data_IF_331352455913
#
_entry.id   IF_331352455913
#
_cell.length_a   1.000
_cell.length_b   1.000
_cell.length_c   1.000
_cell.angle_alpha   90.00
_cell.angle_beta   90.00
_cell.angle_gamma   90.00
#
_symmetry.space_group_name_H-M   'P 1'
#
loop_
_entity.id
_entity.type
_entity.pdbx_description
1 polymer ?
#
# COMPACT_ATOMS: atom_id res chain seq x y z
N UNK A 1 -30.98 9.35 19.54
CA UNK A 1 -30.13 8.46 19.66
C UNK A 1 -28.47 8.97 18.69
N UNK A 2 -28.19 9.74 19.65
CA UNK A 2 -27.01 10.63 19.18
C UNK A 2 -25.61 9.39 18.74
N UNK A 3 -25.29 9.35 17.64
CA UNK A 3 -23.83 8.59 17.03
C UNK A 3 -22.86 9.43 17.49
N UNK A 4 -22.18 8.56 18.49
CA UNK A 4 -21.14 8.97 19.01
C UNK A 4 -19.96 8.32 18.27
N UNK A 5 -19.34 9.19 17.86
CA UNK A 5 -17.66 8.30 17.33
C UNK A 5 -17.21 7.54 18.50
N UNK A 6 -16.72 6.11 17.81
CA UNK A 6 -16.07 4.79 19.00
C UNK A 6 -14.49 5.68 19.53
N UNK A 7 -14.86 5.95 20.70
CA UNK A 7 -13.44 6.01 21.11
C UNK A 7 -12.39 4.78 21.05
N UNK A 8 -12.51 3.55 20.93
CA UNK A 8 -11.73 2.60 20.42
C UNK A 8 -11.76 1.86 19.57
N UNK A 9 -10.93 1.39 18.54
CA UNK A 9 -10.83 0.33 17.62
C UNK A 9 -11.44 -1.04 17.78
N UNK A 10 -11.04 -1.54 18.78
CA UNK A 10 -11.46 -2.82 19.18
C UNK A 10 -12.74 -2.80 19.80
N UNK A 11 -13.76 -1.65 19.80
CA UNK A 11 -14.99 -1.80 20.20
C UNK A 11 -16.01 -0.68 19.19
N UNK A 12 -16.72 -1.92 18.44
CA UNK A 12 -17.06 -0.68 17.03
C UNK A 12 -18.10 -1.87 16.54
N UNK A 13 -18.66 -1.71 15.56
CA UNK A 13 -19.58 -2.72 14.49
C UNK A 13 -18.94 -3.68 13.92
N UNK A 14 -17.53 -3.59 13.21
CA UNK A 14 -17.26 -4.82 13.32
C UNK A 14 -16.79 -5.71 14.33
N UNK A 15 -16.47 -5.64 15.54
CA UNK A 15 -16.47 -6.61 16.60
C UNK A 15 -18.35 -7.35 17.02
N UNK A 16 -19.17 -6.54 17.01
CA UNK A 16 -20.43 -7.01 17.22
C UNK A 16 -20.89 -7.73 15.78
N UNK A 17 -20.21 -7.12 14.69
CA UNK A 17 -20.87 -8.02 13.41
C UNK A 17 -20.19 -9.63 13.54
N UNK A 18 -19.14 -9.45 13.29
CA UNK A 18 -18.00 -11.00 13.47
C UNK A 18 -17.76 -11.44 14.83
N UNK A 19 -18.68 -11.18 16.10
CA UNK A 19 -18.52 -12.12 17.09
C UNK A 19 -17.20 -12.31 17.52
N UNK A 20 -16.47 -10.55 17.93
CA UNK A 20 -14.77 -11.04 18.14
C UNK A 20 -14.42 -9.75 19.04
N UNK A 21 -13.12 -10.09 19.97
CA UNK A 21 -12.86 -8.81 20.61
C UNK A 21 -11.69 -8.22 19.75
N UNK A 22 -11.31 -8.94 18.53
CA UNK A 22 -10.29 -8.50 17.86
C UNK A 22 -10.19 -7.41 17.37
N UNK A 23 -9.50 -6.78 16.88
CA UNK A 23 -8.98 -5.96 15.75
C UNK A 23 -9.26 -5.89 14.41
N UNK A 24 -9.74 -5.59 13.55
CA UNK A 24 -10.39 -6.08 11.89
C UNK A 24 -8.84 -6.49 11.29
N UNK A 25 -7.68 -6.14 11.71
CA UNK A 25 -6.56 -6.67 11.34
C UNK A 25 -5.79 -8.05 11.91
N UNK A 26 -6.09 -8.49 13.18
CA UNK A 26 -6.15 -9.27 13.71
C UNK A 26 -6.92 -10.21 13.54
N UNK A 27 -8.00 -9.96 13.67
CA UNK A 27 -9.08 -10.98 13.12
C UNK A 27 -8.92 -11.40 11.57
N UNK A 28 -8.72 -11.00 10.60
CA UNK A 28 -8.76 -11.27 9.31
C UNK A 28 -7.05 -12.21 9.25
N UNK A 29 -6.17 -11.65 10.00
CA UNK A 29 -4.65 -12.24 10.26
C UNK A 29 -5.09 -13.80 10.40
N UNK A 30 -5.98 -14.36 11.48
CA UNK A 30 -6.37 -15.21 12.45
C UNK A 30 -7.42 -16.10 11.70
N UNK A 31 -8.09 -15.36 10.65
CA UNK A 31 -9.79 -15.88 10.94
C UNK A 31 -9.80 -16.24 9.49
N UNK A 32 -9.06 -15.10 8.05
CA UNK A 32 -9.44 -14.96 7.07
C UNK A 32 -7.99 -14.59 6.10
N UNK A 33 -7.48 -15.41 5.63
CA UNK A 33 -6.23 -15.15 5.24
C UNK A 33 -6.03 -14.98 3.59
N UNK A 34 -7.29 -15.70 3.23
CA UNK A 34 -7.26 -15.09 1.50
C UNK A 34 -8.05 -13.64 1.37
N UNK A 35 -8.70 -13.35 2.59
CA UNK A 35 -9.22 -11.58 2.30
C UNK A 35 -7.82 -10.68 2.76
N UNK A 36 -7.28 -11.25 3.41
CA UNK A 36 -6.16 -10.72 3.84
C UNK A 36 -5.42 -10.59 2.66
N UNK A 37 -4.47 -11.45 1.91
CA UNK A 37 -4.35 -11.21 0.65
C UNK A 37 -4.68 -10.63 -0.25
N UNK A 38 -6.36 -10.31 -0.28
CA UNK A 38 -7.08 -9.45 -1.14
C UNK A 38 -6.69 -8.19 -1.15
N UNK A 39 -6.68 -7.64 0.32
CA UNK A 39 -6.31 -6.40 1.04
C UNK A 39 -4.88 -6.00 0.69
N UNK A 40 -3.91 -6.78 0.65
CA UNK A 40 -2.43 -6.58 0.53
C UNK A 40 -2.34 -6.29 -1.35
N UNK A 41 -3.10 -7.53 -2.25
CA UNK A 41 -3.29 -6.82 -3.30
C UNK A 41 -4.13 -5.49 -3.78
N UNK A 42 -5.33 -5.34 -3.13
CA UNK A 42 -5.94 -3.75 -3.38
C UNK A 42 -5.03 -2.74 -3.18
N UNK A 43 -4.34 -3.03 -1.58
CA UNK A 43 -3.18 -2.03 -1.71
C UNK A 43 -1.93 -1.76 -2.46
N UNK A 44 -1.56 -2.90 -2.97
CA UNK A 44 -0.61 -2.94 -3.84
C UNK A 44 -1.45 -2.18 -5.50
N UNK A 45 -2.13 -2.71 -6.07
CA UNK A 45 -2.99 -2.15 -7.37
C UNK A 45 -3.42 -0.83 -6.85
N UNK A 46 -3.84 -0.07 -6.06
CA UNK A 46 -3.82 1.10 -5.70
C UNK A 46 -2.63 2.28 -5.96
N UNK A 47 -0.96 1.45 -5.35
CA UNK A 47 -0.33 2.37 -6.17
C UNK A 47 0.47 2.28 -7.39
N UNK A 48 0.09 0.92 -8.25
CA UNK A 48 -0.05 0.63 -9.79
C UNK A 48 -0.84 1.50 -10.33
N UNK A 49 -1.74 2.66 -9.77
CA UNK A 49 -2.45 4.02 -10.09
C UNK A 49 -1.60 4.57 -10.90
N UNK A 50 -1.27 5.28 -12.09
CA UNK A 50 -0.69 6.46 -12.45
C UNK A 50 -1.69 7.95 -11.90
N UNK A 51 -1.86 7.75 -10.91
CA UNK A 51 -2.59 9.29 -10.55
C UNK A 51 -1.08 10.09 -10.22
N UNK A 52 -1.44 11.88 -9.97
CA UNK A 52 -0.60 12.65 -9.18
C UNK A 52 -0.56 11.74 -7.74
N UNK A 53 0.80 11.89 -7.55
CA UNK A 53 1.40 11.44 -5.76
C UNK A 53 1.34 12.76 -5.36
N UNK A 54 1.04 12.40 -4.23
CA UNK A 54 0.96 13.44 -3.29
C UNK A 54 2.52 14.85 -3.38
N UNK A 55 3.57 13.19 -3.79
CA UNK A 55 5.05 13.90 -3.69
C UNK A 55 4.75 14.54 -4.48
N UNK A 56 4.25 15.00 -5.89
CA UNK A 56 4.25 15.69 -7.00
C UNK A 56 3.41 16.91 -6.83
N UNK A 57 3.15 17.02 -5.59
CA UNK A 57 2.74 18.45 -4.82
C UNK A 57 3.96 19.21 -4.45
N UNK A 58 5.42 18.54 -3.84
CA UNK A 58 6.28 19.31 -3.13
C UNK A 58 6.91 19.88 -5.04
N UNK A 59 7.03 21.47 -4.33
CA UNK A 59 7.72 22.13 -5.16
C UNK A 59 9.43 21.97 -4.98
N UNK A 60 9.78 21.74 -6.24
CA UNK A 60 11.31 21.53 -6.16
C UNK A 60 12.14 22.22 -5.74
N UNK A 61 12.01 23.61 -5.37
CA UNK A 61 12.69 24.42 -5.01
C UNK A 61 12.63 24.17 -3.28
N UNK A 62 11.44 23.68 -2.53
CA UNK A 62 11.46 23.49 -1.16
C UNK A 62 12.82 22.09 -0.37
N UNK A 63 12.59 21.17 -2.10
CA UNK A 63 13.49 19.82 -2.01
C UNK A 63 14.91 20.46 -1.80
N UNK A 64 15.09 21.05 -2.95
CA UNK A 64 16.83 21.90 -3.42
C UNK A 64 17.69 22.50 -1.84
N UNK A 65 16.16 23.58 -1.18
CA UNK A 65 16.38 24.03 -0.06
C UNK A 65 16.69 23.35 0.90
N UNK A 66 16.18 21.98 1.48
CA UNK A 66 16.22 21.12 2.50
C UNK A 66 17.93 20.26 2.28
N UNK A 67 17.73 20.14 0.93
CA UNK A 67 18.38 18.61 0.49
C UNK A 67 19.32 19.48 -0.63
N UNK A 68 20.58 19.91 -0.67
CA UNK A 68 21.48 20.93 -1.53
C UNK A 68 22.15 19.60 -2.01
N UNK A 69 21.85 19.93 -3.60
CA UNK A 69 22.76 19.27 -4.38
C UNK A 69 24.22 18.73 -3.88
N UNK A 70 24.92 20.12 -3.67
CA UNK A 70 26.24 19.98 -3.41
C UNK A 70 26.58 19.91 -1.76
N UNK A 71 26.71 19.06 -1.04
CA UNK A 71 26.90 18.16 0.47
C UNK A 71 28.30 17.43 0.23
N UNK A 72 29.31 17.98 1.24
CA UNK A 72 30.22 17.23 1.50
C UNK A 72 30.25 15.43 1.66
N UNK A 73 29.13 15.54 2.72
CA UNK A 73 28.85 14.09 3.51
C UNK A 73 27.69 13.16 2.85
N UNK A 74 28.02 11.86 1.95
CA UNK A 74 27.23 11.26 1.48
C UNK A 74 26.01 10.79 2.61
N UNK A 75 24.70 10.56 1.95
CA UNK A 75 23.36 9.99 2.91
C UNK A 75 23.45 10.83 4.43
N UNK A 76 23.49 12.16 4.55
CA UNK A 76 22.98 13.45 4.96
C UNK A 76 21.36 13.43 5.65
N UNK A 77 20.97 13.20 4.30
CA UNK A 77 19.39 12.83 4.69
C UNK A 77 18.89 11.37 4.68
N UNK A 78 18.06 11.24 5.73
CA UNK A 78 17.20 10.10 5.48
C UNK A 78 15.92 10.68 4.96
N UNK A 79 15.51 9.99 4.54
CA UNK A 79 13.68 9.96 4.37
C UNK A 79 13.17 7.98 4.69
N UNK A 80 12.24 7.86 6.01
CA UNK A 80 11.98 6.83 6.13
C UNK A 80 10.17 6.84 5.25
N UNK A 81 9.66 4.98 4.48
CA UNK A 81 8.58 5.73 4.43
C UNK A 81 7.90 4.44 5.08
N UNK A 82 6.87 4.39 6.47
CA UNK A 82 6.28 3.85 6.96
C UNK A 82 5.08 3.05 6.93
N UNK A 83 4.90 2.08 6.39
CA UNK A 83 3.68 1.09 5.99
C UNK A 83 3.83 1.27 4.19
N UNK A 84 4.65 1.28 4.16
CA UNK A 84 5.63 1.69 2.42
C UNK A 84 5.06 0.98 1.73
N UNK A 85 4.22 -0.90 1.85
CA UNK A 85 4.16 -1.63 0.89
C UNK A 85 4.76 -1.57 -0.06
N UNK A 86 4.69 -1.53 -1.27
CA UNK A 86 5.64 -1.55 -2.24
C UNK A 86 6.78 -0.59 -2.66
N UNK A 87 6.65 0.48 -2.01
CA UNK A 87 7.88 1.38 -1.79
C UNK A 87 7.95 2.66 -3.05
N UNK A 88 6.60 2.75 -3.32
CA UNK A 88 6.22 3.73 -4.53
C UNK A 88 6.66 5.17 -4.39
N UNK A 89 6.17 5.78 -3.14
CA UNK A 89 6.64 7.13 -2.59
C UNK A 89 8.34 7.23 -2.71
N UNK A 90 8.71 6.52 -2.17
CA UNK A 90 10.40 6.47 -2.26
C UNK A 90 11.15 6.22 -4.14
N UNK A 91 9.90 5.77 -4.55
CA UNK A 91 10.91 5.65 -5.81
C UNK A 91 10.77 6.89 -6.41
N UNK A 92 9.27 7.82 -6.53
CA UNK A 92 9.47 9.04 -6.93
C UNK A 92 10.47 10.17 -6.29
N UNK A 93 10.81 9.80 -4.84
CA UNK A 93 11.82 10.75 -4.23
C UNK A 93 13.07 10.42 -4.92
N UNK A 94 13.65 9.07 -5.24
CA UNK A 94 14.48 8.33 -6.26
C UNK A 94 14.50 9.18 -7.01
N UNK A 95 13.61 9.69 -8.02
CA UNK A 95 14.12 10.40 -9.51
C UNK A 95 13.91 11.66 -9.12
N UNK A 96 13.50 12.87 -7.90
CA UNK A 96 13.54 13.95 -7.34
C UNK A 96 14.87 14.11 -6.84
N UNK A 97 15.60 13.54 -5.90
CA UNK A 97 16.50 13.59 -4.88
C UNK A 97 17.76 13.37 -5.56
N UNK A 98 18.54 14.16 -4.87
CA UNK A 98 20.44 13.73 -5.43
C UNK A 98 20.67 13.03 -4.70
N UNK A 99 20.70 11.55 -5.23
CA UNK A 99 21.45 10.16 -5.06
C UNK A 99 22.22 10.16 -3.86
N UNK A 100 22.98 11.00 -4.10
CA UNK A 100 24.41 10.72 -3.28
C UNK A 100 24.47 11.75 -1.45
N UNK A 101 23.03 12.28 -1.58
CA UNK A 101 22.91 12.88 -0.48
C UNK A 101 21.67 12.50 0.45
N UNK A 102 21.58 11.52 -0.28
CA UNK A 102 20.01 11.20 0.52
C UNK A 102 19.93 9.77 0.64
N UNK A 103 19.69 9.12 2.17
CA UNK A 103 19.14 7.31 2.41
C UNK A 103 17.72 7.24 2.26
N UNK A 104 17.16 6.47 1.52
CA UNK A 104 15.78 6.16 0.98
C UNK A 104 16.09 4.91 1.77
N UNK A 105 14.85 4.76 2.79
CA UNK A 105 14.20 3.65 3.71
C UNK A 105 12.73 3.54 3.61
N UNK A 106 12.69 1.98 3.50
CA UNK A 106 11.58 1.53 3.38
C UNK A 106 11.21 0.35 4.59
N UNK A 107 9.96 1.19 5.14
CA UNK A 107 9.52 -0.10 6.80
C UNK A 107 8.34 -0.31 6.52
N UNK A 108 8.30 -1.71 6.63
CA UNK A 108 6.56 -2.74 6.89
C UNK A 108 6.88 -3.39 7.62
N UNK A 109 6.12 -4.07 7.71
CA UNK A 109 5.89 -5.56 8.70
C UNK A 109 7.12 -6.70 7.67
N UNK A 110 7.68 -7.42 8.21
CA UNK A 110 8.32 -8.67 7.58
C UNK A 110 8.13 -9.31 6.42
N UNK A 111 6.70 -9.96 6.04
CA UNK A 111 6.02 -10.45 5.52
C UNK A 111 6.06 -9.71 4.17
N UNK A 112 5.99 -8.37 4.05
CA UNK A 112 5.36 -7.23 3.35
C UNK A 112 6.76 -7.11 1.99
N UNK A 113 8.05 -7.45 3.28
CA UNK A 113 9.33 -6.29 2.67
C UNK A 113 9.99 -7.48 1.78
N UNK A 114 9.38 -8.97 2.56
CA UNK A 114 10.03 -10.09 1.90
C UNK A 114 9.22 -10.61 0.73
N UNK A 115 8.29 -9.76 0.31
CA UNK A 115 7.30 -10.21 -0.51
C UNK A 115 6.28 -11.61 -0.32
N UNK A 116 6.16 -12.16 1.04
CA UNK A 116 5.35 -13.76 1.28
C UNK A 116 3.85 -13.52 1.14
N UNK A 117 3.62 -12.20 1.03
CA UNK A 117 1.93 -12.63 0.32
C UNK A 117 1.38 -13.54 -0.73
N UNK A 118 0.58 -14.26 -0.68
CA UNK A 118 0.32 -14.90 -1.69
C UNK A 118 -0.59 -14.66 -2.34
N UNK A 119 -0.37 -14.70 -3.94
CA UNK A 119 -1.34 -14.04 -4.88
C UNK A 119 -2.48 -14.74 -4.96
N UNK A 120 -3.27 -15.46 -3.86
CA UNK A 120 -4.63 -16.05 -4.56
C UNK A 120 -5.66 -15.38 -5.67
N UNK A 121 -5.18 -15.96 -6.97
CA UNK A 121 -5.91 -15.55 -8.21
C UNK A 121 -7.27 -15.08 -7.66
N UNK A 122 -7.80 -13.83 -7.58
CA UNK A 122 -9.01 -13.80 -7.69
C UNK A 122 -9.83 -14.30 -8.60
N UNK A 123 -10.48 -15.31 -8.43
CA UNK A 123 -11.61 -16.27 -9.22
C UNK A 123 -11.94 -15.01 -10.09
N UNK A 124 -11.16 -15.47 -11.37
CA UNK A 124 -11.97 -14.77 -13.02
C UNK A 124 -13.48 -15.62 -13.00
N UNK A 125 -14.24 -14.53 -11.99
CA UNK A 125 -15.55 -14.65 -13.05
C UNK A 125 -15.69 -14.82 -14.76
N UNK A 126 -15.62 -16.09 -14.92
CA UNK A 126 -15.72 -16.04 -16.86
C UNK A 126 -17.15 -15.94 -16.68
N UNK A 127 -17.64 -14.84 -17.03
CA UNK A 127 -18.82 -14.10 -17.84
C UNK A 127 -19.27 -15.55 -19.00
N UNK A 128 -20.26 -16.05 -18.58
CA UNK A 128 -20.49 -17.10 -19.69
C UNK A 128 -20.66 -16.20 -21.36
N UNK A 129 -19.63 -15.91 -21.95
CA UNK A 129 -19.50 -15.76 -23.05
C UNK A 129 -20.30 -16.27 -24.39
N UNK A 130 -21.56 -15.75 -24.71
CA UNK A 130 -22.24 -15.80 -25.84
C UNK A 130 -21.95 -17.44 -26.97
N UNK A 131 -23.04 -17.78 -26.86
CA UNK A 131 -22.84 -18.97 -27.94
C UNK A 131 -22.62 -18.91 -29.74
N UNK A 132 -21.58 -18.71 -30.11
CA UNK A 132 -20.91 -18.33 -31.73
C UNK A 132 -21.48 -19.91 -32.51
N UNK A 133 -22.47 -20.16 -33.05
CA UNK A 133 -21.85 -21.35 -33.98
C UNK A 133 -20.87 -21.61 -34.86
N UNK A 134 -20.42 -23.37 -34.45
CA UNK A 134 -20.06 -24.14 -35.12
C UNK A 134 -20.81 -24.37 -36.74
N UNK A 135 -19.95 -23.61 -37.94
CA UNK A 135 -20.43 -24.08 -39.32
C UNK A 135 -19.04 -25.25 -39.55
N UNK A 136 -19.97 -26.19 -39.56
CA UNK A 136 -19.49 -27.62 -40.32
C UNK A 136 -19.83 -27.57 -41.72
N UNK A 137 -19.12 -27.70 -42.14
CA UNK A 137 -18.41 -28.13 -44.26
C UNK A 137 -17.95 -26.18 -44.63
#
# INVERSE_FOLDING_TARGET
MEIQSPENANKGAFQDTHSTELHMFGWLAENKIVEMDALHQMMAAKASHHGHMWTDLIPEKWITGIVPAEEDSPHKFTIADVGASSGIVLDAFRQRLPARNVRLVLQDLPDVVEGNHHVTSMCRMTSPTHRSANHLY
#
